data_IF_667322043826
#
_entry.id   IF_667322043826
#
_cell.length_a   1.000
_cell.length_b   1.000
_cell.length_c   1.000
_cell.angle_alpha   90.00
_cell.angle_beta   90.00
_cell.angle_gamma   90.00
#
_symmetry.space_group_name_H-M   'P 1'
#
loop_
_entity.id
_entity.type
_entity.pdbx_description
1 polymer ?
#
# COMPACT_ATOMS: atom_id res chain seq x y z
N UNK A 1 41.48 -3.17 23.00
CA UNK A 1 40.34 -2.61 23.99
C UNK A 1 39.15 -2.70 23.38
N UNK A 2 38.40 -4.04 23.41
CA UNK A 2 36.97 -4.36 23.23
C UNK A 2 36.42 -3.41 24.11
N UNK A 3 35.36 -2.89 23.90
CA UNK A 3 34.32 -2.24 24.58
C UNK A 3 32.81 -3.04 23.78
N UNK A 4 32.32 -4.28 24.50
CA UNK A 4 30.83 -4.46 24.07
C UNK A 4 29.94 -3.47 24.61
N UNK A 5 29.11 -3.19 24.04
CA UNK A 5 27.62 -3.13 24.92
C UNK A 5 26.29 -3.51 24.61
N UNK A 6 26.10 -4.20 25.09
CA UNK A 6 24.53 -5.20 24.61
C UNK A 6 23.54 -4.57 25.33
N UNK A 7 22.31 -4.14 24.98
CA UNK A 7 21.66 -3.56 24.81
C UNK A 7 20.56 -4.77 25.07
N UNK A 8 20.21 -5.03 26.28
CA UNK A 8 19.02 -6.12 26.65
C UNK A 8 17.27 -5.09 26.46
N UNK A 9 16.80 -5.81 25.31
CA UNK A 9 15.87 -5.13 24.70
C UNK A 9 14.76 -6.65 25.35
N UNK A 10 13.73 -5.22 26.39
CA UNK A 10 12.62 -6.42 26.87
C UNK A 10 11.46 -6.07 26.15
N UNK A 11 11.23 -7.42 25.71
CA UNK A 11 9.54 -7.47 24.83
C UNK A 11 8.66 -7.40 26.09
N UNK A 12 7.93 -6.13 25.63
CA UNK A 12 6.40 -6.54 26.68
C UNK A 12 5.60 -7.11 25.86
N UNK A 13 4.91 -8.56 26.05
CA UNK A 13 3.93 -9.04 25.69
C UNK A 13 2.80 -8.69 26.47
N UNK A 14 1.75 -7.77 25.96
CA UNK A 14 0.31 -7.26 25.95
C UNK A 14 -0.35 -8.35 25.09
N UNK A 15 -0.84 -9.10 25.84
CA UNK A 15 -2.02 -10.15 25.76
C UNK A 15 -3.50 -9.70 26.12
N UNK A 16 -4.20 -8.75 25.13
CA UNK A 16 -5.49 -8.53 25.34
C UNK A 16 -6.62 -9.87 24.39
N UNK A 17 -7.27 -10.34 25.71
CA UNK A 17 -7.97 -11.00 25.37
C UNK A 17 -9.60 -10.39 25.51
N UNK A 18 -10.44 -10.03 24.33
CA UNK A 18 -11.66 -9.64 24.80
C UNK A 18 -12.52 -10.42 23.97
N UNK A 19 -13.12 -11.20 24.61
CA UNK A 19 -14.80 -11.85 24.39
C UNK A 19 -15.77 -10.82 24.45
N UNK A 20 -16.59 -10.66 23.39
CA UNK A 20 -18.01 -10.43 23.35
C UNK A 20 -18.73 -11.35 22.16
N UNK A 21 -19.54 -12.15 22.98
CA UNK A 21 -20.81 -12.52 22.32
C UNK A 21 -22.11 -11.83 22.66
N UNK A 22 -22.63 -11.55 21.20
CA UNK A 22 -23.90 -10.86 21.34
C UNK A 22 -24.47 -11.76 20.70
N UNK A 23 -25.44 -12.72 21.47
CA UNK A 23 -26.61 -13.54 20.82
C UNK A 23 -27.89 -12.59 20.36
N UNK A 24 -28.27 -12.27 19.17
CA UNK A 24 -29.93 -11.51 18.72
C UNK A 24 -30.57 -12.28 18.31
N UNK A 25 -31.53 -12.92 19.20
CA UNK A 25 -32.73 -13.84 18.67
C UNK A 25 -33.54 -12.96 18.02
N UNK A 26 -34.17 -12.42 17.66
CA UNK A 26 -35.40 -11.53 17.18
C UNK A 26 -36.77 -12.51 15.92
N UNK A 27 -37.64 -13.32 16.70
CA UNK A 27 -38.58 -13.76 16.06
C UNK A 27 -40.02 -12.82 15.65
N UNK A 28 -40.37 -12.84 14.56
CA UNK A 28 -41.60 -12.23 14.98
C UNK A 28 -42.28 -11.64 13.31
N UNK A 29 -43.45 -11.74 13.11
CA UNK A 29 -44.09 -11.07 12.10
C UNK A 29 -44.19 -11.28 10.46
N UNK A 30 -44.94 -12.55 10.46
CA UNK A 30 -45.60 -13.07 8.70
C UNK A 30 -47.34 -11.47 9.02
N UNK A 31 -46.78 -10.99 7.86
CA UNK A 31 -47.91 -10.72 6.77
C UNK A 31 -47.48 -10.12 5.63
N UNK A 32 -47.60 -10.52 4.42
CA UNK A 32 -48.96 -10.48 3.42
C UNK A 32 -48.80 -9.04 2.51
N UNK A 33 -48.43 -9.35 1.59
CA UNK A 33 -48.77 -8.06 -0.05
C UNK A 33 -48.39 -8.56 -0.89
N UNK A 34 -48.93 -9.26 -1.74
CA UNK A 34 -48.53 -8.89 -3.29
C UNK A 34 -48.24 -7.46 -3.65
N UNK A 35 -47.57 -7.37 -4.45
CA UNK A 35 -47.14 -6.32 -5.82
C UNK A 35 -46.23 -6.34 -6.60
N UNK A 36 -46.36 -6.70 -7.56
CA UNK A 36 -45.50 -6.52 -8.69
C UNK A 36 -45.14 -5.17 -9.10
N UNK A 37 -43.95 -5.34 -8.73
CA UNK A 37 -42.86 -3.88 -9.65
C UNK A 37 -41.28 -4.15 -9.94
N UNK A 38 -41.12 -4.78 -11.45
CA UNK A 38 -39.93 -5.32 -11.82
C UNK A 38 -39.00 -4.06 -11.95
N UNK A 39 -38.04 -4.09 -11.07
CA UNK A 39 -36.89 -2.82 -11.06
C UNK A 39 -35.92 -3.53 -11.14
N UNK A 40 -35.36 -3.78 -12.68
CA UNK A 40 -34.01 -4.39 -13.18
C UNK A 40 -33.20 -3.01 -12.32
N UNK A 41 -32.49 -3.31 -11.07
CA UNK A 41 -31.91 -2.45 -10.87
C UNK A 41 -30.43 -3.67 -11.04
N UNK A 42 -30.04 -2.96 -11.76
CA UNK A 42 -27.70 -4.20 -12.07
C UNK A 42 -27.38 -3.32 -11.06
N UNK A 43 -27.38 -3.91 -10.10
CA UNK A 43 -26.57 -4.20 -8.84
C UNK A 43 -25.08 -4.58 -9.55
N UNK A 44 -24.25 -3.92 -10.11
CA UNK A 44 -22.84 -3.97 -10.67
C UNK A 44 -22.43 -3.37 -9.30
N UNK A 45 -22.50 -3.77 -7.93
CA UNK A 45 -21.48 -3.70 -7.01
C UNK A 45 -20.13 -4.13 -6.86
N UNK A 46 -19.49 -3.38 -8.79
CA UNK A 46 -18.30 -3.65 -8.43
C UNK A 46 -17.35 -3.21 -7.00
N UNK A 47 -17.01 -4.50 -6.61
CA UNK A 47 -16.00 -4.00 -5.72
C UNK A 47 -14.84 -3.68 -5.90
N UNK A 48 -15.18 -2.11 -6.09
CA UNK A 48 -13.82 -1.15 -6.06
C UNK A 48 -13.49 -0.39 -4.85
N UNK A 49 -13.68 -1.05 -3.68
CA UNK A 49 -13.29 -0.37 -2.55
C UNK A 49 -12.27 -1.32 -1.59
N UNK A 50 -11.86 -2.56 -2.45
CA UNK A 50 -10.34 -3.16 -1.90
C UNK A 50 -9.18 -2.58 -2.57
N UNK A 51 -9.23 -2.26 -3.69
CA UNK A 51 -7.68 -1.57 -4.03
C UNK A 51 -7.67 -0.34 -3.82
N UNK A 52 -8.46 0.36 -3.44
CA UNK A 52 -8.39 1.78 -3.11
C UNK A 52 -7.64 1.98 -1.40
N UNK A 53 -7.28 0.86 -1.10
CA UNK A 53 -7.12 0.67 0.57
C UNK A 53 -5.36 0.86 0.42
N UNK A 54 -4.88 0.14 -1.05
CA UNK A 54 -3.27 -0.19 -1.06
C UNK A 54 -2.64 0.92 -1.67
N UNK A 55 -3.56 1.63 -2.63
CA UNK A 55 -2.88 3.30 -3.37
C UNK A 55 -2.95 4.36 -2.35
N UNK A 56 -1.35 4.84 -2.09
CA UNK A 56 -0.92 6.07 -1.77
C UNK A 56 -1.38 7.30 -2.29
N UNK A 57 -2.72 7.74 -2.21
CA UNK A 57 -3.00 9.20 -2.47
C UNK A 57 -1.55 10.07 -2.64
N UNK A 58 -0.60 10.47 -3.72
CA UNK A 58 0.26 11.51 -3.37
C UNK A 58 -0.01 12.65 -4.32
N UNK A 59 0.00 13.55 -4.31
CA UNK A 59 0.11 14.58 -5.01
C UNK A 59 1.42 15.07 -6.16
N UNK A 60 0.81 15.55 -6.85
CA UNK A 60 1.80 15.98 -8.32
C UNK A 60 3.31 15.96 -7.37
N UNK A 61 3.41 16.89 -6.69
CA UNK A 61 4.30 17.63 -5.81
C UNK A 61 5.14 16.29 -5.13
N UNK A 62 4.19 15.99 -4.22
CA UNK A 62 5.02 14.53 -3.77
C UNK A 62 5.51 13.53 -4.63
N UNK A 63 5.11 13.05 -5.50
CA UNK A 63 5.28 12.35 -6.87
C UNK A 63 7.03 12.99 -7.83
N UNK A 64 6.89 13.90 -7.75
CA UNK A 64 7.96 14.90 -7.80
C UNK A 64 9.28 14.59 -6.71
N UNK A 65 9.33 15.13 -5.56
CA UNK A 65 10.10 14.98 -4.83
C UNK A 65 10.65 13.65 -4.61
N UNK A 66 9.49 12.29 -4.44
CA UNK A 66 10.13 10.76 -4.05
C UNK A 66 11.24 10.89 -5.81
N UNK A 67 10.67 11.31 -7.09
CA UNK A 67 11.53 11.26 -8.62
C UNK A 67 12.59 11.36 -8.08
N UNK A 68 13.03 13.03 -7.61
CA UNK A 68 14.09 13.76 -8.27
C UNK A 68 15.04 12.84 -6.59
N UNK A 69 14.74 12.19 -5.54
CA UNK A 69 15.51 11.96 -4.49
C UNK A 69 16.07 10.35 -4.62
N UNK A 70 14.71 9.69 -5.42
CA UNK A 70 15.16 8.08 -5.81
C UNK A 70 16.25 8.43 -7.44
N UNK A 71 16.29 9.34 -7.82
CA UNK A 71 17.01 9.31 -9.24
C UNK A 71 18.50 9.61 -8.96
N UNK A 72 18.72 10.23 -7.17
CA UNK A 72 20.17 10.21 -6.88
C UNK A 72 20.39 9.18 -6.19
N UNK A 73 19.64 7.88 -6.46
CA UNK A 73 20.57 6.60 -5.33
C UNK A 73 20.72 5.93 -7.43
N UNK A 74 22.35 6.06 -7.75
CA UNK A 74 22.59 5.64 -8.70
C UNK A 74 22.61 4.06 -8.69
N UNK A 75 23.19 3.25 -7.62
CA UNK A 75 23.04 1.86 -7.26
C UNK A 75 22.23 0.89 -7.03
N UNK A 76 20.58 2.04 -7.41
CA UNK A 76 19.82 0.94 -7.44
C UNK A 76 19.44 0.48 -8.88
N UNK A 77 19.51 -0.89 -8.45
CA UNK A 77 19.47 -1.51 -10.05
C UNK A 77 18.11 -1.81 -10.88
N UNK A 78 18.06 -1.33 -11.42
CA UNK A 78 16.52 -1.59 -12.23
C UNK A 78 16.21 -2.92 -12.73
N UNK A 79 15.01 -2.68 -12.97
CA UNK A 79 13.97 -4.20 -13.06
C UNK A 79 13.83 -4.13 -14.77
N UNK A 80 14.06 -5.21 -15.81
CA UNK A 80 14.00 -5.42 -16.96
C UNK A 80 12.93 -6.10 -17.10
N UNK A 81 11.46 -6.04 -16.73
CA UNK A 81 10.46 -6.58 -16.55
C UNK A 81 9.08 -5.37 -16.54
N UNK A 82 7.78 -6.50 -17.27
CA UNK A 82 6.91 -5.42 -17.00
C UNK A 82 6.02 -4.86 -15.75
N UNK A 83 6.00 -3.79 -15.45
CA UNK A 83 5.73 -3.95 -13.81
C UNK A 83 4.35 -3.79 -13.59
N UNK A 84 3.94 -4.11 -12.86
CA UNK A 84 2.93 -4.68 -12.12
C UNK A 84 2.16 -3.32 -11.85
N UNK A 85 1.06 -3.60 -11.44
CA UNK A 85 0.40 -2.38 -11.70
C UNK A 85 -0.20 -2.12 -10.07
N UNK A 86 -0.65 -0.88 -9.61
CA UNK A 86 -0.93 -0.65 -8.07
C UNK A 86 -1.87 -1.81 -7.29
N UNK A 87 -1.50 -2.24 -6.37
CA UNK A 87 -2.31 -3.19 -5.44
C UNK A 87 -1.86 -4.79 -6.19
N UNK A 88 -0.96 -4.60 -7.07
CA UNK A 88 -0.52 -6.20 -7.09
C UNK A 88 0.83 -6.37 -6.18
N UNK A 89 0.79 -7.41 -6.47
CA UNK A 89 2.55 -8.18 -5.67
C UNK A 89 3.39 -7.64 -6.39
N UNK A 90 5.03 -7.36 -5.87
CA UNK A 90 5.90 -7.42 -6.33
C UNK A 90 6.83 -8.58 -6.50
N UNK A 91 7.05 -9.50 -7.60
CA UNK A 91 7.47 -10.87 -7.31
C UNK A 91 8.84 -10.26 -6.77
N UNK A 92 9.50 -11.54 -5.64
CA UNK A 92 10.63 -11.72 -5.11
C UNK A 92 11.77 -11.46 -5.54
N UNK A 93 12.21 -11.47 -6.86
CA UNK A 93 13.08 -11.22 -7.34
C UNK A 93 13.53 -10.14 -8.03
N UNK A 94 12.39 -8.76 -7.85
CA UNK A 94 12.97 -7.81 -7.88
C UNK A 94 13.58 -7.42 -6.86
N UNK A 95 14.38 -6.35 -6.42
CA UNK A 95 15.60 -5.76 -5.71
C UNK A 95 14.47 -4.55 -5.27
N UNK A 96 13.68 -4.46 -3.67
CA UNK A 96 13.77 -3.20 -3.34
C UNK A 96 14.88 -2.29 -2.56
N UNK A 97 14.63 -1.28 -2.62
CA UNK A 97 15.34 0.08 -2.01
C UNK A 97 14.87 0.92 -1.05
N UNK A 98 15.83 0.75 0.19
CA UNK A 98 15.16 1.98 1.06
C UNK A 98 14.97 3.38 0.25
N UNK A 99 13.45 4.15 0.86
CA UNK A 99 13.60 5.62 -0.11
C UNK A 99 14.72 6.46 0.78
N UNK A 100 15.07 7.19 0.35
CA UNK A 100 16.05 8.10 0.75
C UNK A 100 15.74 9.15 2.16
N UNK A 101 16.13 9.19 3.26
CA UNK A 101 16.21 10.14 4.46
C UNK A 101 15.42 11.13 4.03
N UNK A 102 16.36 12.33 3.09
CA UNK A 102 14.98 13.36 2.45
C UNK A 102 14.00 13.22 1.85
N UNK A 103 13.48 12.43 1.44
CA UNK A 103 12.48 12.01 0.73
C UNK A 103 11.10 11.06 1.44
N UNK A 104 11.72 10.80 2.64
CA UNK A 104 10.60 10.23 3.51
C UNK A 104 10.47 11.33 4.94
N UNK A 105 11.53 12.31 4.76
CA UNK A 105 11.44 13.52 5.83
C UNK A 105 10.07 14.79 4.94
N UNK A 106 10.72 14.92 3.74
CA UNK A 106 9.78 15.33 2.64
C UNK A 106 8.20 15.15 2.39
N UNK A 107 8.15 13.70 2.18
CA UNK A 107 6.48 13.38 2.39
C UNK A 107 6.43 12.07 3.13
N UNK A 108 5.85 12.28 4.47
CA UNK A 108 6.07 11.42 5.47
C UNK A 108 5.16 10.26 5.27
N UNK A 109 4.09 10.16 4.31
CA UNK A 109 3.55 9.21 3.63
C UNK A 109 4.12 7.96 3.35
N UNK A 110 5.59 7.93 2.58
CA UNK A 110 6.01 7.19 1.89
C UNK A 110 6.88 6.54 3.47
N UNK A 111 6.76 6.74 4.92
CA UNK A 111 7.53 6.00 5.52
C UNK A 111 7.58 4.85 5.85
N UNK A 112 8.46 4.07 5.88
CA UNK A 112 8.30 2.40 6.54
C UNK A 112 7.80 1.70 4.66
N UNK A 113 7.98 2.56 3.70
CA UNK A 113 7.91 1.88 2.02
C UNK A 113 9.53 2.01 1.25
N UNK A 114 9.76 0.91 0.87
CA UNK A 114 11.08 0.71 -0.36
C UNK A 114 10.44 1.11 -1.87
N UNK A 115 11.17 1.36 -2.23
CA UNK A 115 10.95 1.43 -4.15
C UNK A 115 11.70 0.57 -5.11
N UNK A 116 11.22 0.17 -6.23
CA UNK A 116 11.87 -0.43 -7.10
C UNK A 116 11.81 0.39 -8.01
N UNK A 117 12.83 0.29 -9.30
CA UNK A 117 13.25 1.17 -10.26
C UNK A 117 13.00 0.24 -11.58
N UNK A 118 11.74 0.63 -12.57
CA UNK A 118 11.91 -0.11 -13.45
C UNK A 118 12.13 0.91 -14.57
N UNK A 119 12.33 0.64 -16.23
CA UNK A 119 12.78 0.67 -17.34
C UNK A 119 12.23 2.53 -17.80
N UNK A 120 10.80 2.32 -17.33
CA UNK A 120 9.18 3.42 -17.55
C UNK A 120 9.07 4.17 -15.79
N UNK A 121 9.29 3.09 -15.03
CA UNK A 121 8.34 4.06 -14.00
C UNK A 121 9.41 3.47 -12.53
N UNK A 122 9.24 4.04 -11.55
CA UNK A 122 9.53 4.09 -10.43
C UNK A 122 8.32 3.57 -9.67
N UNK A 123 8.51 2.12 -8.84
CA UNK A 123 7.04 1.17 -7.60
C UNK A 123 7.80 1.89 -6.17
N UNK A 124 6.39 2.50 -5.77
CA UNK A 124 6.84 2.72 -4.06
C UNK A 124 6.18 1.17 -3.43
N UNK A 125 6.55 0.59 -3.12
CA UNK A 125 6.25 -0.79 -2.54
C UNK A 125 5.70 -0.86 -0.95
N UNK A 126 5.11 -0.87 0.25
CA UNK A 126 4.80 -1.64 0.95
C UNK A 126 5.67 -2.56 1.17
N UNK A 127 7.09 -2.26 2.14
CA UNK A 127 7.84 -2.35 2.91
C UNK A 127 7.71 -4.42 3.07
N UNK A 128 6.84 -4.42 3.89
CA UNK A 128 5.79 -5.15 4.64
C UNK A 128 5.19 -6.58 4.30
N UNK A 129 4.65 -6.11 3.15
CA UNK A 129 3.78 -6.90 1.85
C UNK A 129 4.08 -7.07 0.57
N UNK A 130 4.83 -6.50 0.15
CA UNK A 130 5.69 -6.37 -1.02
C UNK A 130 4.56 -5.90 -1.89
N UNK A 131 3.35 -5.42 -1.68
CA UNK A 131 2.32 -4.89 -2.64
C UNK A 131 3.00 -2.91 -3.14
N UNK A 132 2.36 -2.95 -4.34
CA UNK A 132 2.77 -1.81 -4.99
C UNK A 132 1.94 -1.20 -4.13
N UNK A 133 2.21 0.35 -3.82
CA UNK A 133 1.41 1.41 -3.17
C UNK A 133 1.09 2.67 -3.96
N UNK A 134 1.95 2.94 -4.75
CA UNK A 134 1.94 4.15 -5.54
C UNK A 134 2.70 3.71 -7.19
N UNK A 135 3.07 4.01 -8.45
CA UNK A 135 3.68 4.41 -9.59
C UNK A 135 3.54 5.84 -9.87
N UNK A 136 5.19 6.06 -10.05
CA UNK A 136 5.80 7.19 -10.94
C UNK A 136 6.21 7.12 -11.87
N UNK A 137 5.90 8.09 -12.71
CA UNK A 137 6.33 7.63 -14.28
C UNK A 137 7.70 8.22 -14.34
N UNK A 138 8.81 7.60 -15.13
CA UNK A 138 9.98 8.02 -15.01
C UNK A 138 10.30 9.24 -16.46
N UNK A 139 9.44 9.02 -17.27
CA UNK A 139 9.37 10.54 -18.12
C UNK A 139 8.49 11.32 -17.47
N UNK A 140 9.60 12.45 -17.09
CA UNK A 140 8.51 13.67 -17.01
C UNK A 140 7.72 14.12 -18.23
N UNK A 141 6.67 14.22 -18.05
CA UNK A 141 5.75 14.48 -19.31
C UNK A 141 5.93 15.89 -19.63
N UNK A 142 7.00 16.28 -20.46
CA UNK A 142 6.71 18.01 -21.05
C UNK A 142 5.74 18.36 -20.86
N UNK A 143 5.75 19.64 -20.42
CA UNK A 143 4.61 20.32 -21.04
C UNK A 143 4.55 20.29 -22.70
#
# INVERSE_FOLDING_TARGET
>A
MSSLRGGMVTITLVVCAGLAAAAHTGLGGRTGGDDTDTSLMDETTGSVGSRSRAELALSDEQRGRIFDGVMLVPDAQVAHMPAPAVADPLPRDVPLHDLPTGVTRDVPLVEGHQFAKFDDRILVVNSASRVVVAMIPRYKLLP
#
